data_IF_962976849129
#
_entry.id   IF_962976849129
#
_cell.length_a   1.000
_cell.length_b   1.000
_cell.length_c   1.000
_cell.angle_alpha   90.00
_cell.angle_beta   90.00
_cell.angle_gamma   90.00
#
_symmetry.space_group_name_H-M   'P 1'
#
loop_
_entity.id
_entity.type
_entity.pdbx_description
1 polymer ?
#
# COMPACT_ATOMS: atom_id res chain seq x y z
N UNK A 1 -21.22 8.81 57.64
CA UNK A 1 -21.00 8.19 56.73
C UNK A 1 -19.74 8.82 55.92
N UNK A 2 -18.17 7.77 55.96
CA UNK A 2 -17.25 8.27 55.27
C UNK A 2 -17.06 7.84 54.11
N UNK A 3 -17.10 8.50 52.61
CA UNK A 3 -17.05 8.06 51.37
C UNK A 3 -15.33 7.40 51.33
N UNK A 4 -15.32 6.36 51.31
CA UNK A 4 -13.98 5.36 51.01
C UNK A 4 -13.74 6.33 49.58
N UNK A 5 -12.58 7.11 49.00
CA UNK A 5 -11.93 6.92 48.06
C UNK A 5 -11.86 5.90 47.13
N UNK A 6 -12.03 5.55 45.83
CA UNK A 6 -11.76 4.13 45.27
C UNK A 6 -9.65 4.12 44.88
N UNK A 7 -9.65 3.32 45.36
CA UNK A 7 -8.20 2.63 44.92
C UNK A 7 -7.53 3.18 44.21
N UNK A 8 -6.18 3.52 44.15
CA UNK A 8 -5.78 4.33 43.16
C UNK A 8 -5.32 2.83 42.46
N UNK A 9 -6.32 3.16 41.12
CA UNK A 9 -5.29 2.61 40.01
C UNK A 9 -4.25 3.07 39.03
N UNK A 10 -3.10 2.34 39.40
CA UNK A 10 -2.19 3.35 38.63
C UNK A 10 -1.90 3.11 37.72
N UNK A 11 -2.48 4.76 36.76
CA UNK A 11 -2.40 5.11 35.76
C UNK A 11 -0.96 4.29 35.20
N UNK A 12 -1.41 3.22 33.73
CA UNK A 12 0.12 3.49 33.44
C UNK A 12 0.75 4.67 32.77
N UNK A 13 2.61 4.75 33.17
CA UNK A 13 2.93 5.96 32.77
C UNK A 13 1.93 6.23 31.02
N UNK A 14 1.99 7.45 30.74
CA UNK A 14 1.49 7.38 29.17
C UNK A 14 2.75 7.18 28.69
N UNK A 15 2.38 6.72 27.51
CA UNK A 15 4.04 6.41 26.43
C UNK A 15 3.92 7.19 25.72
N UNK A 16 5.36 7.62 25.56
CA UNK A 16 5.70 8.91 25.22
C UNK A 16 5.62 8.94 23.66
N UNK A 17 4.10 10.07 23.52
CA UNK A 17 3.69 9.95 21.89
C UNK A 17 4.81 9.86 20.53
N UNK A 18 6.32 10.60 21.25
CA UNK A 18 7.05 10.13 19.88
C UNK A 18 7.20 8.76 19.34
N UNK A 19 7.58 8.15 20.48
CA UNK A 19 8.09 6.80 20.60
C UNK A 19 6.99 5.43 19.34
N UNK A 20 5.50 5.96 20.01
CA UNK A 20 4.92 5.37 19.16
C UNK A 20 4.49 5.98 17.45
N UNK A 21 4.56 7.36 17.58
CA UNK A 21 4.89 7.74 15.98
C UNK A 21 5.84 7.11 15.12
N UNK A 22 7.18 7.08 15.64
CA UNK A 22 8.33 6.86 14.91
C UNK A 22 8.10 5.04 14.80
N UNK A 23 7.38 4.47 15.51
CA UNK A 23 7.02 3.06 15.83
C UNK A 23 5.95 2.67 14.79
N UNK A 24 5.05 3.51 14.89
CA UNK A 24 3.96 3.75 13.56
C UNK A 24 4.51 3.89 12.16
N UNK A 25 5.50 4.85 11.94
CA UNK A 25 6.53 5.30 11.05
C UNK A 25 7.19 4.10 10.44
N UNK A 26 7.56 3.45 11.10
CA UNK A 26 8.62 2.51 10.33
C UNK A 26 7.45 1.02 9.91
N UNK A 27 6.67 1.06 10.51
CA UNK A 27 6.17 0.01 10.61
C UNK A 27 5.30 -0.01 8.90
N UNK A 28 4.37 1.33 9.11
CA UNK A 28 4.13 1.80 8.03
C UNK A 28 4.69 1.46 6.86
N UNK A 29 6.42 2.24 6.76
CA UNK A 29 7.02 2.32 5.92
C UNK A 29 8.19 1.26 5.60
N UNK A 30 8.29 0.02 6.44
CA UNK A 30 8.15 -1.12 5.88
C UNK A 30 7.21 -1.59 5.46
N UNK A 31 5.78 -1.42 5.67
CA UNK A 31 4.74 -2.27 4.68
C UNK A 31 4.88 -1.61 3.49
N UNK A 32 5.01 -0.25 3.09
CA UNK A 32 4.97 0.24 1.71
C UNK A 32 6.15 0.32 1.11
N UNK A 33 7.62 -0.31 1.61
CA UNK A 33 8.69 -0.85 1.15
C UNK A 33 8.68 -2.53 0.76
N UNK A 34 7.84 -2.80 1.57
CA UNK A 34 8.09 -4.60 1.32
C UNK A 34 6.96 -4.86 0.56
N UNK A 35 5.76 -4.71 0.55
CA UNK A 35 4.21 -5.10 -0.33
C UNK A 35 4.63 -4.59 -1.69
N UNK A 36 4.98 -3.36 -2.32
CA UNK A 36 4.94 -3.15 -3.67
C UNK A 36 6.33 -4.11 -4.33
N UNK A 37 7.85 -4.40 -3.39
CA UNK A 37 8.85 -5.00 -3.71
C UNK A 37 8.44 -6.39 -4.04
N UNK A 38 7.57 -6.99 -2.81
CA UNK A 38 7.36 -8.59 -3.26
C UNK A 38 6.16 -8.93 -4.40
N UNK A 39 5.47 -7.85 -4.12
CA UNK A 39 3.96 -7.91 -5.01
C UNK A 39 4.81 -8.01 -6.82
N UNK A 40 5.79 -6.53 -6.94
CA UNK A 40 6.49 -6.73 -8.01
C UNK A 40 7.08 -7.39 -8.99
N UNK A 41 8.19 -8.28 -7.54
CA UNK A 41 8.51 -9.34 -7.89
C UNK A 41 7.97 -10.47 -8.34
N UNK A 42 7.05 -11.06 -7.92
CA UNK A 42 5.64 -12.12 -7.92
C UNK A 42 5.27 -11.22 -9.41
N UNK A 43 4.73 -10.38 -9.84
CA UNK A 43 4.01 -10.02 -11.05
C UNK A 43 5.19 -10.74 -12.46
N UNK A 44 6.32 -10.06 -11.66
CA UNK A 44 7.36 -10.30 -12.84
C UNK A 44 7.82 -11.95 -13.62
N UNK A 45 7.75 -12.41 -12.49
CA UNK A 45 8.15 -14.03 -12.31
C UNK A 45 6.85 -14.95 -12.41
N UNK A 46 5.77 -14.77 -12.17
CA UNK A 46 4.44 -15.25 -11.86
C UNK A 46 4.86 -16.34 -11.03
N UNK A 47 5.22 -15.59 -9.61
CA UNK A 47 5.70 -16.64 -8.69
C UNK A 47 4.55 -17.86 -7.87
N UNK A 48 3.39 -17.01 -7.86
CA UNK A 48 2.56 -17.50 -7.08
C UNK A 48 1.55 -17.33 -7.70
N UNK A 49 1.25 -16.94 -8.32
CA UNK A 49 -0.23 -17.19 -10.00
C UNK A 49 0.35 -16.43 -11.26
N UNK A 50 -0.18 -16.92 -12.31
CA UNK A 50 -0.45 -16.32 -13.51
C UNK A 50 -1.14 -14.89 -13.19
N UNK A 51 -0.19 -13.81 -13.59
CA UNK A 51 -0.87 -12.55 -13.32
C UNK A 51 -1.39 -12.19 -14.71
N UNK A 52 -1.81 -12.63 -15.65
CA UNK A 52 -2.09 -11.96 -16.74
C UNK A 52 -3.28 -12.21 -16.66
N UNK A 53 -3.70 -13.55 -16.06
CA UNK A 53 -5.31 -13.24 -15.68
C UNK A 53 -6.29 -12.33 -15.39
N UNK A 54 -5.82 -11.84 -14.31
CA UNK A 54 -6.17 -10.60 -13.71
C UNK A 54 -5.89 -9.07 -14.76
N UNK A 55 -5.69 -9.11 -16.17
CA UNK A 55 -6.00 -7.88 -16.97
C UNK A 55 -7.28 -8.67 -17.53
N UNK A 56 -8.35 -7.03 -17.15
CA UNK A 56 -9.67 -7.00 -18.04
C UNK A 56 -9.91 -7.52 -19.48
N UNK A 57 -10.82 -8.49 -19.54
CA UNK A 57 -10.98 -8.50 -21.02
C UNK A 57 -11.14 -7.72 -21.87
N UNK A 58 -12.05 -6.22 -21.09
CA UNK A 58 -11.64 -4.66 -21.81
C UNK A 58 -10.89 -4.28 -22.49
N UNK A 59 -9.46 -4.39 -21.44
CA UNK A 59 -8.11 -3.73 -21.53
C UNK A 59 -7.63 -4.52 -22.57
N UNK A 60 -7.45 -5.72 -22.45
CA UNK A 60 -6.71 -6.85 -23.60
C UNK A 60 -6.11 -6.42 -25.09
N UNK A 61 -7.64 -5.69 -25.69
CA UNK A 61 -7.87 -5.26 -26.78
C UNK A 61 -7.18 -4.03 -27.31
N UNK A 62 -6.56 -3.16 -26.32
CA UNK A 62 -6.17 -1.69 -25.94
C UNK A 62 -4.71 -1.81 -25.80
N UNK A 63 -4.38 -2.55 -25.13
CA UNK A 63 -2.86 -3.31 -24.96
C UNK A 63 -2.04 -3.03 -26.08
N UNK A 64 -0.68 -2.01 -26.01
CA UNK A 64 -0.25 -2.10 -27.10
C UNK A 64 1.01 -3.42 -27.14
N UNK A 65 0.76 -4.00 -26.25
CA UNK A 65 1.63 -5.37 -26.09
C UNK A 65 1.09 -6.27 -25.54
N UNK A 66 1.24 -7.45 -25.18
CA UNK A 66 1.03 -8.67 -25.07
C UNK A 66 0.50 -8.48 -23.33
N UNK A 67 0.07 -9.04 -22.60
CA UNK A 67 -0.36 -9.55 -21.13
C UNK A 67 0.59 -9.88 -20.54
N UNK A 68 1.24 -10.90 -21.04
CA UNK A 68 2.48 -10.92 -20.42
C UNK A 68 3.53 -9.39 -20.03
N UNK A 69 3.73 -8.99 -21.38
CA UNK A 69 4.51 -8.35 -21.23
C UNK A 69 3.82 -6.62 -20.27
N UNK A 70 2.38 -6.85 -20.47
CA UNK A 70 2.38 -5.53 -19.56
C UNK A 70 1.80 -5.98 -18.09
N UNK A 71 2.09 -7.30 -17.50
CA UNK A 71 2.12 -7.44 -16.49
C UNK A 71 3.90 -7.77 -16.06
N UNK A 72 4.64 -7.70 -16.83
CA UNK A 72 5.58 -7.51 -16.08
C UNK A 72 6.36 -5.88 -16.22
N UNK A 73 5.58 -5.30 -17.39
CA UNK A 73 5.86 -3.98 -17.08
C UNK A 73 5.18 -3.21 -15.27
N UNK A 74 3.79 -3.90 -15.06
CA UNK A 74 3.51 -3.06 -14.09
C UNK A 74 4.35 -3.59 -12.72
N UNK A 75 5.10 -5.13 -12.88
CA UNK A 75 5.49 -5.84 -11.66
C UNK A 75 7.19 -4.66 -11.55
N UNK A 76 8.00 -4.32 -12.74
CA UNK A 76 9.10 -3.23 -12.29
C UNK A 76 8.30 -1.95 -11.90
N UNK A 77 7.44 -1.20 -12.28
CA UNK A 77 6.74 0.09 -11.45
C UNK A 77 6.20 -0.11 -10.24
N UNK A 78 6.05 -1.48 -9.36
CA UNK A 78 5.38 -1.90 -8.29
C UNK A 78 7.31 -1.65 -7.90
N UNK A 79 8.10 -2.52 -8.37
CA UNK A 79 9.34 -2.97 -7.14
C UNK A 79 10.00 -1.22 -7.63
N UNK A 80 10.14 -0.35 -8.30
CA UNK A 80 10.29 0.63 -8.28
C UNK A 80 9.69 2.08 -7.78
N UNK A 81 8.29 1.64 -7.28
CA UNK A 81 7.35 2.22 -5.90
C UNK A 81 8.36 2.24 -5.08
N UNK A 82 8.35 0.57 -4.53
CA UNK A 82 9.13 0.21 -3.21
C UNK A 82 10.46 0.82 -3.59
N UNK A 83 11.23 0.90 -4.13
CA UNK A 83 12.69 1.50 -4.12
C UNK A 83 12.24 3.17 -4.02
N UNK A 84 11.53 3.49 -4.53
CA UNK A 84 11.75 5.02 -4.02
C UNK A 84 10.97 5.41 -2.98
N UNK A 85 9.75 4.65 -2.11
CA UNK A 85 9.10 4.98 -1.02
C UNK A 85 10.62 4.40 0.04
N UNK A 86 11.39 3.65 0.24
CA UNK A 86 12.86 3.83 0.77
C UNK A 86 13.66 5.31 1.24
N UNK A 87 13.78 6.08 0.02
CA UNK A 87 14.17 7.33 0.24
C UNK A 87 13.12 8.78 0.57
N UNK A 88 11.95 8.35 -0.28
CA UNK A 88 10.82 9.91 -0.51
C UNK A 88 9.82 8.64 -0.30
N UNK A 89 9.70 8.28 1.22
CA UNK A 89 8.17 7.72 1.47
C UNK A 89 6.78 8.12 1.34
N UNK A 90 7.01 9.51 1.13
CA UNK A 90 5.83 10.24 0.86
C UNK A 90 4.75 10.34 -1.07
N UNK A 91 6.32 10.82 -1.39
CA UNK A 91 5.79 10.36 -3.02
C UNK A 91 5.64 8.95 -3.42
N UNK A 92 6.86 8.13 -2.82
CA UNK A 92 6.21 6.48 -2.92
C UNK A 92 5.14 5.92 -2.98
N UNK A 93 4.62 6.45 -1.35
CA UNK A 93 3.21 5.90 -0.73
C UNK A 93 2.05 6.72 -1.57
N UNK A 94 2.04 7.96 -2.17
CA UNK A 94 1.40 8.49 -3.56
C UNK A 94 1.22 7.79 -4.18
N UNK A 95 2.58 6.93 -5.01
CA UNK A 95 2.70 6.38 -6.67
C UNK A 95 2.27 5.12 -6.14
N UNK A 96 2.56 4.39 -5.33
CA UNK A 96 1.72 3.31 -4.70
C UNK A 96 0.09 3.09 -5.06
N UNK A 97 -0.32 4.11 -4.19
CA UNK A 97 -1.88 4.49 -4.03
C UNK A 97 -2.67 4.85 -5.60
N UNK A 98 -1.76 5.54 -5.79
CA UNK A 98 -2.31 5.94 -7.64
C UNK A 98 -2.41 4.76 -8.27
N UNK A 99 -1.46 3.98 -8.16
CA UNK A 99 -1.34 2.40 -8.63
C UNK A 99 -2.54 1.64 -8.30
N UNK A 100 -2.53 1.71 -7.06
CA UNK A 100 -3.61 0.65 -6.65
C UNK A 100 -5.33 0.92 -7.11
N UNK A 101 -5.27 2.22 -7.76
CA UNK A 101 -6.76 2.70 -7.82
C UNK A 101 -6.72 2.35 -9.36
N UNK A 102 -5.56 2.35 -10.02
CA UNK A 102 -5.65 1.61 -11.44
C UNK A 102 -5.70 0.55 -11.61
N UNK A 103 -5.18 -0.34 -11.10
CA UNK A 103 -5.66 -1.82 -10.56
C UNK A 103 -6.83 -1.95 -9.87
N UNK A 104 -7.68 -1.56 -9.40
CA UNK A 104 -8.76 -1.33 -9.07
C UNK A 104 -10.16 -1.19 -10.13
N UNK A 105 -9.29 0.23 -10.73
CA UNK A 105 -10.68 0.61 -12.25
C UNK A 105 -10.85 -0.93 -13.26
N UNK A 106 -9.38 -1.48 -13.21
CA UNK A 106 -9.17 -2.56 -14.03
C UNK A 106 -9.91 -3.64 -13.57
N UNK A 107 -9.67 -4.33 -12.30
CA UNK A 107 -10.71 -5.16 -11.58
C UNK A 107 -12.13 -5.39 -11.73
N UNK A 108 -12.90 -3.78 -11.51
CA UNK A 108 -14.21 -3.79 -11.08
C UNK A 108 -15.06 -4.11 -12.74
N UNK A 109 -14.10 -4.03 -13.87
CA UNK A 109 -14.83 -4.40 -14.77
C UNK A 109 -14.95 -6.09 -14.96
N UNK A 110 -14.36 -6.97 -14.29
CA UNK A 110 -14.41 -8.07 -13.73
C UNK A 110 -15.10 -8.73 -12.53
N UNK A 111 -16.03 -9.57 -13.23
CA UNK A 111 -17.10 -9.93 -11.93
C UNK A 111 -17.09 -10.50 -10.93
N UNK A 112 -15.53 -11.62 -11.17
CA UNK A 112 -15.01 -12.56 -10.30
C UNK A 112 -14.33 -11.98 -9.57
N UNK A 113 -13.42 -10.66 -9.77
CA UNK A 113 -12.11 -10.36 -8.80
C UNK A 113 -12.89 -9.29 -8.13
N UNK A 114 -13.94 -8.87 -8.00
CA UNK A 114 -14.22 -7.61 -7.04
C UNK A 114 -13.93 -7.62 -5.26
N UNK A 115 -14.06 -8.97 -4.87
CA UNK A 115 -13.25 -9.14 -3.51
C UNK A 115 -11.63 -8.60 -3.65
N UNK A 116 -11.25 -8.72 -4.27
CA UNK A 116 -9.59 -8.12 -4.73
C UNK A 116 -9.60 -6.87 -4.76
N UNK A 117 -10.69 -5.72 -5.57
CA UNK A 117 -10.49 -4.94 -5.83
C UNK A 117 -10.84 -3.93 -4.30
N UNK A 118 -11.62 -4.67 -3.44
CA UNK A 118 -11.80 -4.17 -2.33
C UNK A 118 -10.52 -4.08 -1.31
N UNK A 119 -9.87 -5.11 -1.58
CA UNK A 119 -8.25 -5.40 -0.93
C UNK A 119 -7.61 -3.75 -1.36
N UNK A 120 -7.48 -3.92 -2.50
CA UNK A 120 -6.59 -3.08 -2.88
C UNK A 120 -6.87 -1.77 -2.54
N UNK A 121 -8.27 -1.58 -2.53
CA UNK A 121 -9.09 -0.12 -2.30
C UNK A 121 -8.56 0.34 -1.00
N UNK A 122 -8.51 -0.48 0.16
CA UNK A 122 -7.72 -0.19 1.20
C UNK A 122 -6.58 0.04 1.46
N UNK A 123 -5.85 -0.92 0.67
CA UNK A 123 -4.17 -0.79 0.55
C UNK A 123 -4.00 0.37 -0.13
N UNK A 124 -4.32 1.07 -1.25
CA UNK A 124 -4.72 2.27 -1.77
C UNK A 124 -5.09 3.61 -0.91
N UNK A 125 -6.06 3.38 -0.22
CA UNK A 125 -5.86 4.30 1.09
C UNK A 125 -5.47 4.34 1.97
N UNK A 126 -4.98 3.31 2.68
CA UNK A 126 -3.74 3.25 3.59
C UNK A 126 -2.41 4.08 3.30
N UNK A 127 -1.67 3.71 1.88
CA UNK A 127 -0.87 4.04 1.24
C UNK A 127 -1.39 5.86 1.56
N UNK A 128 -2.13 6.48 0.54
CA UNK A 128 -2.73 7.60 0.81
C UNK A 128 -2.32 8.55 2.00
N UNK A 129 -3.43 7.62 3.11
CA UNK A 129 -3.25 7.90 4.55
C UNK A 129 -1.62 8.38 4.86
N UNK A 130 -0.73 7.26 5.28
CA UNK A 130 0.44 7.58 5.36
C UNK A 130 1.64 8.54 4.51
N UNK A 131 0.80 8.58 3.49
CA UNK A 131 1.48 9.66 2.58
C UNK A 131 1.54 10.93 2.45
N UNK A 132 -0.05 11.51 3.22
CA UNK A 132 -0.56 12.43 4.01
C UNK A 132 -0.30 13.12 5.36
N UNK A 133 0.55 11.78 5.79
CA UNK A 133 0.69 11.92 7.53
C UNK A 133 2.43 12.59 7.14
N UNK A 134 2.75 12.23 6.31
CA UNK A 134 4.49 12.86 6.11
C UNK A 134 4.82 14.72 5.70
N UNK A 135 5.52 14.93 6.04
CA UNK A 135 5.86 16.39 6.19
C UNK A 135 5.61 16.60 4.28
N UNK A 136 5.90 17.48 3.94
CA UNK A 136 6.19 18.28 2.57
C UNK A 136 7.29 18.51 2.34
N UNK A 137 8.59 17.66 1.80
CA UNK A 137 9.62 17.94 1.41
C UNK A 137 10.34 18.95 1.04
N UNK A 138 9.41 19.48 0.26
CA UNK A 138 9.63 21.24 -0.19
C UNK A 138 9.80 22.52 1.55
N UNK A 139 9.37 22.12 2.51
CA UNK A 139 9.77 22.80 3.74
C UNK A 139 11.09 22.55 4.50
N UNK A 140 12.36 21.48 3.94
CA UNK A 140 13.30 21.40 4.61
C UNK A 140 14.61 21.99 4.04
#
# INVERSE_FOLDING_TARGET
MKKSKPKDVKERPPVPTRLKQRFVFKLMHLIFVGVPLVAGIDKYFNLITDWEQYISPLIKPILPMSPKNAMRCAGVAEVAIGVVTIKKPRIGSSLFSGLMFGIILNLLTMRKQKHIASLDLCMGLFALCFALLLPDTERM
#
